data_IF_285101829701
#
_entry.id   IF_285101829701
#
_cell.length_a   1.000
_cell.length_b   1.000
_cell.length_c   1.000
_cell.angle_alpha   90.00
_cell.angle_beta   90.00
_cell.angle_gamma   90.00
#
_symmetry.space_group_name_H-M   'P 1'
#
loop_
_entity.id
_entity.type
_entity.pdbx_description
1 polymer ?
#
# COMPACT_ATOMS: atom_id res chain seq x y z
N UNK A 1 15.37 -8.16 8.62
CA UNK A 1 14.67 -7.26 8.37
C UNK A 1 15.57 -6.03 8.60
N UNK A 2 14.96 -4.62 8.15
CA UNK A 2 16.24 -3.43 8.07
C UNK A 2 15.31 -2.70 9.19
N UNK A 3 16.65 -1.88 10.07
CA UNK A 3 16.05 -1.13 10.96
C UNK A 3 16.00 0.07 10.46
N UNK A 4 15.02 1.24 11.36
CA UNK A 4 15.28 2.81 10.85
C UNK A 4 16.51 3.13 10.95
N UNK A 5 17.87 2.88 11.86
CA UNK A 5 18.94 3.63 11.23
C UNK A 5 19.36 3.06 10.27
N UNK A 6 19.29 1.89 9.71
CA UNK A 6 20.37 1.44 8.81
C UNK A 6 19.90 1.97 7.68
N UNK A 7 18.22 2.04 7.40
CA UNK A 7 17.95 2.54 6.26
C UNK A 7 18.08 4.32 6.07
N UNK A 8 18.09 5.33 7.38
CA UNK A 8 18.77 6.39 7.29
C UNK A 8 20.06 6.89 6.82
N UNK A 9 20.66 5.57 7.37
CA UNK A 9 22.56 5.75 7.05
C UNK A 9 22.30 5.52 5.68
N UNK A 10 21.56 4.56 5.03
CA UNK A 10 21.69 4.08 3.23
C UNK A 10 21.06 5.37 2.85
N UNK A 11 20.41 6.09 3.11
CA UNK A 11 19.37 7.13 2.27
C UNK A 11 20.49 8.70 2.73
N UNK A 12 20.58 8.62 3.84
CA UNK A 12 21.64 9.85 3.62
C UNK A 12 23.73 9.84 2.46
N UNK A 13 23.77 8.37 2.66
CA UNK A 13 25.00 8.08 1.92
C UNK A 13 24.68 8.40 0.62
N UNK A 14 23.85 7.86 -0.28
CA UNK A 14 23.53 7.39 -1.68
C UNK A 14 22.89 8.95 -1.98
N UNK A 15 22.72 9.94 -0.69
CA UNK A 15 21.76 10.94 -1.56
C UNK A 15 20.30 10.79 -1.85
N UNK A 16 19.68 9.83 -1.15
CA UNK A 16 18.29 9.58 -1.43
C UNK A 16 17.33 11.02 -0.92
N UNK A 17 16.51 11.50 -1.11
CA UNK A 17 15.96 12.86 -0.45
C UNK A 17 14.61 12.39 0.59
N UNK A 18 14.63 12.19 1.50
CA UNK A 18 13.69 11.87 2.57
C UNK A 18 13.45 12.77 3.61
N UNK A 19 12.18 12.19 4.11
CA UNK A 19 11.76 13.18 5.33
C UNK A 19 10.97 11.87 5.98
N UNK A 20 11.69 12.33 7.78
CA UNK A 20 11.17 11.51 8.74
C UNK A 20 10.18 12.43 9.36
N UNK A 21 9.34 11.70 9.92
CA UNK A 21 7.91 12.13 10.36
C UNK A 21 7.65 11.20 11.89
N UNK A 22 7.59 12.07 13.19
CA UNK A 22 7.51 11.07 14.16
C UNK A 22 6.16 11.77 14.34
N UNK A 23 5.84 10.40 15.00
CA UNK A 23 4.34 10.11 15.07
C UNK A 23 4.37 10.29 16.68
N UNK A 24 2.95 9.68 17.26
CA UNK A 24 2.88 9.83 18.39
C UNK A 24 3.66 8.34 19.11
N UNK A 25 4.15 8.52 20.35
CA UNK A 25 4.86 7.49 21.13
C UNK A 25 5.99 7.38 20.78
N UNK A 26 6.56 8.14 20.21
CA UNK A 26 7.92 8.46 19.48
C UNK A 26 8.21 7.79 18.41
N UNK A 27 7.10 6.77 17.77
CA UNK A 27 7.23 5.97 16.16
C UNK A 27 7.31 6.79 15.35
N UNK A 28 8.19 6.28 14.40
CA UNK A 28 8.54 7.22 13.20
C UNK A 28 8.00 6.60 11.85
N UNK A 29 8.07 7.24 10.57
CA UNK A 29 8.06 6.91 9.27
C UNK A 29 8.86 7.34 8.17
N UNK A 30 9.49 7.16 7.28
CA UNK A 30 10.22 7.91 6.74
C UNK A 30 9.57 7.94 5.40
N UNK A 31 9.16 8.82 4.67
CA UNK A 31 8.61 9.50 3.40
C UNK A 31 9.69 9.71 2.52
N UNK A 32 9.88 8.84 1.39
CA UNK A 32 11.30 8.90 0.44
C UNK A 32 10.09 10.10 -0.58
N UNK A 33 11.48 10.44 -1.56
CA UNK A 33 11.17 11.16 -2.94
C UNK A 33 10.77 9.87 -3.92
N UNK A 34 11.68 9.29 -3.75
CA UNK A 34 11.56 7.96 -4.58
C UNK A 34 10.47 6.79 -3.98
N UNK A 35 9.94 6.80 -5.51
CA UNK A 35 8.62 5.94 -5.14
C UNK A 35 7.02 6.42 -4.34
N UNK A 36 7.63 8.16 -3.88
CA UNK A 36 6.77 8.07 -2.89
C UNK A 36 6.49 7.48 -1.73
N UNK A 37 7.08 6.78 -1.34
CA UNK A 37 6.63 5.66 -0.04
C UNK A 37 6.90 6.25 0.69
N UNK A 38 6.49 5.65 2.03
CA UNK A 38 6.06 5.30 3.64
C UNK A 38 6.49 4.11 3.71
N UNK A 39 7.90 4.18 4.47
CA UNK A 39 8.47 3.15 5.20
C UNK A 39 8.54 3.28 6.72
N UNK A 40 8.30 2.20 7.33
CA UNK A 40 7.55 2.00 8.81
C UNK A 40 6.38 1.45 8.93
N UNK A 41 5.95 1.44 10.00
CA UNK A 41 6.32 2.07 11.47
C UNK A 41 7.52 1.74 12.21
N UNK A 42 8.33 2.52 12.83
CA UNK A 42 9.15 1.56 13.28
C UNK A 42 8.91 2.34 14.63
N UNK A 43 9.35 1.62 15.73
CA UNK A 43 9.01 1.61 17.27
C UNK A 43 10.21 1.89 17.72
N UNK A 44 11.49 2.20 17.27
CA UNK A 44 12.75 2.47 18.50
C UNK A 44 14.01 2.45 16.68
N UNK A 45 15.17 3.51 16.76
CA UNK A 45 16.28 3.58 15.94
C UNK A 45 16.26 2.39 15.46
N UNK A 46 16.35 1.16 16.21
CA UNK A 46 16.86 -0.08 16.15
C UNK A 46 15.95 -1.10 15.85
N UNK A 47 14.80 -0.58 15.93
CA UNK A 47 13.34 -1.68 15.42
C UNK A 47 13.38 -1.86 14.23
N UNK A 48 13.42 -2.96 13.62
CA UNK A 48 12.78 -3.00 12.28
C UNK A 48 11.70 -2.85 11.82
N UNK A 49 10.93 -2.04 10.59
CA UNK A 49 9.89 -1.54 10.37
C UNK A 49 8.69 -2.40 10.51
N UNK A 50 7.48 -2.09 10.70
CA UNK A 50 5.87 -2.68 10.54
C UNK A 50 5.57 -3.47 9.33
N UNK A 51 5.63 -2.69 8.36
CA UNK A 51 5.83 -2.86 6.67
C UNK A 51 6.67 -3.71 6.22
N UNK A 52 6.64 -4.32 5.46
CA UNK A 52 7.69 -5.18 4.62
C UNK A 52 8.52 -4.21 4.09
N UNK A 53 10.01 -4.01 4.29
CA UNK A 53 11.14 -3.34 3.36
C UNK A 53 11.80 -3.93 2.96
N UNK A 54 12.70 -3.67 1.48
CA UNK A 54 13.68 -4.36 1.03
C UNK A 54 14.67 -4.67 1.32
N UNK A 55 15.19 -5.42 1.86
CA UNK A 55 17.03 -6.05 2.46
C UNK A 55 17.79 -5.24 1.45
N UNK A 56 17.58 -4.48 0.41
CA UNK A 56 18.64 -4.03 -0.15
C UNK A 56 18.93 -2.55 0.27
N UNK A 57 17.62 -2.21 1.25
CA UNK A 57 18.04 -1.32 1.88
C UNK A 57 18.79 -1.09 3.60
N UNK A 58 19.58 -2.05 3.71
CA UNK A 58 20.23 -2.11 4.87
C UNK A 58 21.64 -1.49 4.76
N UNK A 59 22.01 -1.61 3.42
CA UNK A 59 23.50 -0.63 3.28
C UNK A 59 23.68 0.05 1.95
N UNK A 60 24.45 1.17 2.26
CA UNK A 60 24.62 1.74 0.59
C UNK A 60 25.18 1.15 -0.73
N UNK A 61 25.86 0.55 -0.47
CA UNK A 61 26.08 -0.31 -1.73
C UNK A 61 24.92 -1.38 -2.11
N UNK A 62 24.26 -2.08 -1.44
CA UNK A 62 23.10 -2.94 -1.61
C UNK A 62 22.22 -2.54 -2.47
N UNK A 63 21.91 -0.93 -1.84
CA UNK A 63 20.97 0.29 -2.52
C UNK A 63 21.42 0.95 -3.79
N UNK A 64 22.55 1.43 -3.66
CA UNK A 64 23.22 1.27 -5.02
C UNK A 64 22.69 0.13 -6.26
N UNK A 65 23.57 -1.25 -5.53
CA UNK A 65 23.36 -2.11 -7.11
C UNK A 65 21.43 -2.45 -7.53
N UNK A 66 20.96 -2.10 -6.11
CA UNK A 66 19.21 -1.72 -6.40
C UNK A 66 18.73 -0.58 -7.51
N UNK A 67 19.33 0.08 -7.39
CA UNK A 67 19.09 1.55 -8.36
C UNK A 67 19.54 0.99 -9.57
N UNK A 68 20.97 0.95 -9.73
CA UNK A 68 21.31 0.43 -11.06
C UNK A 68 21.01 -0.61 -12.28
N UNK A 69 19.95 -1.91 -11.11
CA UNK A 69 19.41 -2.93 -11.94
C UNK A 69 18.18 -2.87 -12.09
N UNK A 70 17.45 -1.15 -11.80
CA UNK A 70 16.67 -0.92 -12.45
C UNK A 70 15.09 -1.57 -11.33
N UNK A 71 16.00 -1.90 -10.02
CA UNK A 71 14.88 -2.54 -9.23
C UNK A 71 14.06 -1.57 -8.70
N UNK A 72 12.90 -1.66 -7.96
CA UNK A 72 11.72 -0.77 -7.84
C UNK A 72 11.17 -0.78 -6.57
N UNK A 73 10.63 -2.08 -6.44
CA UNK A 73 10.05 -2.66 -5.12
C UNK A 73 10.61 -2.63 -3.89
N UNK A 74 11.13 -1.21 -3.02
CA UNK A 74 11.65 -0.39 -1.83
C UNK A 74 10.34 -1.32 -0.26
N UNK A 75 9.59 -1.87 -0.44
CA UNK A 75 8.64 -1.61 0.22
C UNK A 75 7.32 -0.75 0.41
N UNK A 76 7.25 -1.31 1.75
CA UNK A 76 6.20 0.25 2.61
C UNK A 76 4.98 0.31 1.75
N UNK A 77 4.47 1.27 1.82
CA UNK A 77 2.95 1.88 1.73
C UNK A 77 3.56 3.11 0.34
N UNK A 78 2.67 2.39 -0.59
CA UNK A 78 2.87 3.43 -2.01
C UNK A 78 1.48 3.66 -2.92
N UNK A 79 1.69 4.66 -3.68
CA UNK A 79 0.41 4.75 -4.37
C UNK A 79 0.66 4.19 -5.82
N UNK A 80 -0.14 3.44 -6.22
CA UNK A 80 -0.49 2.50 -7.36
C UNK A 80 -1.47 3.28 -8.55
N UNK A 81 -1.47 3.37 -9.54
CA UNK A 81 -2.09 3.69 -11.00
C UNK A 81 -3.12 2.70 -11.27
N UNK A 82 -4.36 2.14 -11.34
CA UNK A 82 -5.17 0.98 -12.16
C UNK A 82 -6.17 1.68 -12.74
N UNK A 83 -6.42 0.76 -13.63
CA UNK A 83 -6.29 -0.74 -13.78
C UNK A 83 -4.95 -1.09 -13.82
N UNK A 84 -4.68 -2.04 -13.20
CA UNK A 84 -3.27 -3.13 -13.17
C UNK A 84 -3.26 -3.48 -14.80
N UNK A 85 -4.50 -4.32 -15.29
CA UNK A 85 -4.32 -4.85 -16.89
C UNK A 85 -4.12 -3.31 -17.44
N UNK A 86 -4.56 -2.72 -17.30
CA UNK A 86 -4.43 -1.55 -18.54
C UNK A 86 -3.27 -0.75 -18.81
N UNK A 87 -2.42 -0.59 -17.51
CA UNK A 87 -0.94 0.03 -17.32
C UNK A 87 0.27 -0.73 -17.23
N UNK A 88 0.39 -2.26 -16.75
CA UNK A 88 0.77 -3.13 -16.23
C UNK A 88 1.07 -4.24 -17.49
N UNK A 89 0.03 -4.62 -17.97
CA UNK A 89 -0.12 -5.65 -18.55
C UNK A 89 -0.01 -5.40 -20.04
N UNK A 90 0.29 -5.62 -21.17
CA UNK A 90 0.51 -5.33 -22.64
C UNK A 90 -0.80 -6.00 -23.16
N UNK A 91 -0.82 -7.31 -23.30
CA UNK A 91 -1.72 -8.49 -23.85
C UNK A 91 -2.20 -9.04 -22.63
N UNK A 92 -3.46 -8.85 -22.28
CA UNK A 92 -4.12 -9.62 -21.28
C UNK A 92 -4.41 -11.16 -21.52
N UNK A 93 -4.18 -11.66 -22.45
CA UNK A 93 -4.01 -13.15 -22.85
C UNK A 93 -2.76 -13.58 -22.66
N UNK A 94 -1.79 -12.76 -22.37
CA UNK A 94 -0.88 -12.91 -21.62
C UNK A 94 -0.60 -12.23 -20.51
N UNK A 95 -0.87 -12.62 -19.55
CA UNK A 95 -0.90 -11.60 -18.49
C UNK A 95 0.07 -11.25 -17.87
N UNK A 96 1.11 -12.61 -17.46
CA UNK A 96 2.47 -12.72 -16.79
C UNK A 96 3.75 -12.85 -17.72
N UNK A 97 3.78 -12.97 -19.45
CA UNK A 97 4.74 -12.87 -20.50
C UNK A 97 4.93 -11.41 -20.59
N UNK A 98 3.62 -10.66 -20.52
CA UNK A 98 3.66 -9.03 -20.76
C UNK A 98 3.24 -8.15 -19.86
N UNK A 99 3.65 -8.87 -18.37
CA UNK A 99 4.02 -8.24 -17.15
C UNK A 99 4.82 -7.23 -16.95
N UNK A 100 4.74 -6.08 -16.87
CA UNK A 100 6.06 -4.65 -16.39
C UNK A 100 5.33 -3.11 -16.13
N UNK A 101 5.62 -3.00 -14.65
CA UNK A 101 5.82 -1.89 -14.45
C UNK A 101 6.46 -0.73 -15.15
N UNK A 102 5.44 0.79 -15.62
CA UNK A 102 5.60 1.64 -15.85
C UNK A 102 6.77 1.68 -14.98
N UNK A 103 7.60 2.75 -15.47
CA UNK A 103 9.22 3.13 -14.57
C UNK A 103 8.34 4.65 -13.89
N UNK A 104 7.65 5.25 -14.79
CA UNK A 104 7.06 6.14 -14.51
C UNK A 104 6.01 5.94 -12.90
N UNK A 105 5.87 5.08 -13.14
CA UNK A 105 4.66 4.78 -12.23
C UNK A 105 5.34 4.24 -10.47
N UNK A 106 6.54 3.69 -10.65
CA UNK A 106 7.21 3.15 -9.53
C UNK A 106 8.62 3.04 -10.12
N UNK A 107 9.93 3.97 -9.73
CA UNK A 107 9.87 4.49 -8.74
C UNK A 107 9.22 6.07 -9.18
N UNK A 108 8.72 6.41 -10.00
CA UNK A 108 8.22 7.45 -10.37
C UNK A 108 9.37 8.87 -10.37
N UNK A 109 8.72 9.61 -10.15
CA UNK A 109 9.52 11.15 -10.18
C UNK A 109 8.58 12.13 -9.09
N UNK A 110 8.52 11.57 -8.12
CA UNK A 110 7.63 12.58 -7.11
C UNK A 110 8.79 13.91 -6.82
N UNK A 111 7.97 14.64 -6.46
CA UNK A 111 8.98 16.33 -5.46
C UNK A 111 8.29 15.72 -4.45
N UNK A 112 9.12 16.01 -3.40
CA UNK A 112 8.78 16.13 -1.70
C UNK A 112 9.00 17.12 -1.25
N UNK A 113 8.62 17.81 -0.42
CA UNK A 113 8.33 18.97 0.57
C UNK A 113 7.47 18.61 2.03
N UNK A 114 8.10 19.13 2.70
CA UNK A 114 8.03 19.06 3.93
C UNK A 114 7.67 20.51 4.71
N UNK A 115 6.33 20.73 5.00
CA UNK A 115 6.23 22.18 5.19
C UNK A 115 5.06 22.08 6.80
N UNK A 116 5.37 22.62 7.97
CA UNK A 116 4.63 22.91 9.02
C UNK A 116 4.43 21.52 9.11
N UNK A 117 5.54 20.10 9.08
CA UNK A 117 5.16 19.03 9.68
C UNK A 117 4.11 18.41 8.95
N UNK A 118 3.15 18.69 7.80
CA UNK A 118 2.92 18.22 6.66
C UNK A 118 3.85 17.81 5.59
N UNK A 119 3.66 16.69 5.10
CA UNK A 119 4.32 16.31 4.06
C UNK A 119 3.77 16.07 2.54
N UNK A 120 4.35 16.77 1.59
CA UNK A 120 3.67 16.61 0.43
C UNK A 120 4.82 16.23 -0.58
N UNK A 121 3.94 14.79 -1.42
CA UNK A 121 4.59 14.16 -1.89
C UNK A 121 3.47 14.94 -4.09
N UNK A 122 4.41 14.78 -4.88
CA UNK A 122 3.53 15.14 -6.05
C UNK A 122 4.26 14.98 -7.46
N UNK A 123 3.41 14.35 -8.12
CA UNK A 123 4.29 13.42 -9.56
C UNK A 123 3.14 13.79 -10.64
N UNK A 124 3.52 14.15 -12.02
CA UNK A 124 3.41 13.96 -13.01
C UNK A 124 3.73 12.68 -14.24
N UNK A 125 2.49 12.02 -14.26
CA UNK A 125 3.12 10.22 -14.96
C UNK A 125 2.33 10.45 -16.59
N UNK A 126 3.05 10.26 -17.46
CA UNK A 126 2.47 9.85 -18.52
C UNK A 126 2.39 8.27 -18.24
N UNK A 127 0.84 7.39 -18.93
CA UNK A 127 0.68 6.03 -18.91
C UNK A 127 0.58 5.70 -20.63
N UNK A 128 0.87 4.41 -20.89
CA UNK A 128 0.06 4.21 -21.57
C UNK A 128 -0.64 3.08 -21.48
N UNK A 129 -1.62 3.45 -22.54
CA UNK A 129 -3.39 2.01 -21.90
C UNK A 129 -3.02 0.90 -23.27
N UNK A 130 -3.09 -0.08 -22.33
CA UNK A 130 -3.60 -1.41 -23.32
C UNK A 130 -4.54 -1.95 -23.40
N UNK A 131 -5.35 -2.60 -22.47
CA UNK A 131 -6.56 -3.35 -22.59
C UNK A 131 -7.44 -2.99 -22.59
N UNK A 132 -8.40 -2.19 -21.68
CA UNK A 132 -9.48 -1.30 -21.53
C UNK A 132 -9.52 -0.36 -22.19
N UNK A 133 -8.96 0.27 -22.67
CA UNK A 133 -8.41 1.70 -23.55
C UNK A 133 -7.28 1.79 -24.42
N UNK A 134 -7.14 2.22 -25.50
CA UNK A 134 -6.16 2.77 -25.89
C UNK A 134 -5.15 4.34 -25.86
N UNK A 135 -3.99 4.22 -26.31
CA UNK A 135 -3.20 5.47 -26.03
C UNK A 135 -2.61 6.00 -25.19
N UNK A 136 -2.46 7.21 -24.81
CA UNK A 136 -1.78 7.67 -23.77
C UNK A 136 -2.79 8.32 -23.08
N UNK A 137 -2.35 8.46 -21.46
CA UNK A 137 -2.67 9.46 -20.61
C UNK A 137 -1.50 10.17 -19.94
N UNK A 138 -2.30 11.52 -19.44
CA UNK A 138 -1.24 12.42 -18.42
C UNK A 138 -2.29 12.84 -16.83
N UNK A 139 -1.18 12.18 -16.08
CA UNK A 139 -2.21 12.20 -14.86
C UNK A 139 -0.73 12.96 -13.96
N UNK A 140 -1.46 13.88 -13.01
CA UNK A 140 -1.34 14.65 -11.76
C UNK A 140 -2.03 13.41 -10.25
N UNK A 141 -0.83 13.01 -9.60
CA UNK A 141 -1.05 12.36 -8.61
C UNK A 141 0.16 13.28 -7.31
N UNK A 142 -1.01 13.80 -6.42
CA UNK A 142 -1.00 14.59 -5.26
C UNK A 142 -0.77 13.56 -4.37
N UNK A 143 0.00 13.71 -3.04
CA UNK A 143 -0.61 13.24 -1.76
C UNK A 143 0.13 13.86 -0.73
N UNK A 144 -0.77 14.28 0.22
CA UNK A 144 -0.45 14.81 1.81
C UNK A 144 -0.79 13.69 3.16
N UNK A 145 0.53 14.02 3.55
CA UNK A 145 0.43 12.98 4.30
C UNK A 145 0.77 13.50 5.85
N UNK A 146 0.24 13.76 6.93
CA UNK A 146 0.00 14.29 8.09
C UNK A 146 -0.30 13.31 9.14
N UNK A 147 0.42 14.21 10.34
CA UNK A 147 0.16 12.87 11.87
C UNK A 147 -1.53 12.61 12.29
N UNK A 148 -1.93 11.65 12.31
CA UNK A 148 -3.13 11.64 13.31
C UNK A 148 -2.95 11.08 14.71
N UNK A 149 -3.87 11.44 15.36
CA UNK A 149 -3.97 11.18 16.91
C UNK A 149 -4.87 10.51 17.12
N UNK A 150 -4.77 9.66 18.06
CA UNK A 150 -5.51 8.50 18.67
C UNK A 150 -6.87 8.72 18.66
N UNK A 151 -7.89 7.33 17.52
CA UNK A 151 -9.27 7.77 17.07
C UNK A 151 -9.77 7.32 18.54
N UNK A 152 -9.54 7.20 19.33
CA UNK A 152 -9.84 6.98 20.33
C UNK A 152 -10.43 7.89 21.87
N UNK A 153 -9.17 8.71 21.43
CA UNK A 153 -9.22 10.13 22.28
C UNK A 153 -10.21 10.93 22.61
N UNK A 154 -11.76 10.81 22.67
CA UNK A 154 -12.83 11.04 23.35
C UNK A 154 -13.69 9.92 23.86
N UNK A 155 -13.24 9.08 23.73
CA UNK A 155 -13.69 7.44 24.97
C UNK A 155 -13.27 7.64 26.35
N UNK A 156 -14.48 7.64 26.75
CA UNK A 156 -14.98 8.00 28.24
C UNK A 156 -13.66 6.97 29.19
N UNK A 157 -13.17 5.86 28.54
CA UNK A 157 -12.40 4.69 28.80
C UNK A 157 -10.95 4.43 28.24
N UNK A 158 -10.92 5.44 27.82
CA UNK A 158 -9.47 5.39 27.19
C UNK A 158 -8.10 4.79 28.01
N UNK A 159 -8.02 5.47 29.06
CA UNK A 159 -7.09 4.73 29.82
C UNK A 159 -6.84 3.26 29.77
N UNK A 160 -8.32 2.87 30.23
CA UNK A 160 -8.77 1.14 30.36
C UNK A 160 -8.18 0.62 28.71
N UNK A 161 -8.83 1.15 27.81
CA UNK A 161 -8.74 0.76 26.23
C UNK A 161 -6.92 1.44 25.37
N UNK A 162 -6.04 1.81 26.37
CA UNK A 162 -4.51 1.80 26.06
C UNK A 162 -3.92 1.28 26.86
N UNK A 163 -4.21 0.55 27.71
CA UNK A 163 -3.28 0.14 29.10
C UNK A 163 -2.37 -1.16 28.10
N UNK A 164 -0.84 -0.52 28.00
CA UNK A 164 -0.36 -1.39 27.35
C UNK A 164 -0.33 -1.39 26.12
N UNK A 165 -0.81 -0.25 25.63
CA UNK A 165 -0.85 0.27 24.27
C UNK A 165 -0.26 1.24 23.67
N UNK A 166 0.49 1.30 22.77
CA UNK A 166 1.12 2.66 21.85
C UNK A 166 0.72 2.67 21.06
N UNK A 167 -0.06 3.63 21.02
CA UNK A 167 -0.67 4.17 19.29
C UNK A 167 0.43 4.74 18.75
N UNK A 168 0.32 5.10 17.31
CA UNK A 168 0.69 5.71 16.36
C UNK A 168 -0.06 6.00 14.80
N UNK A 169 -0.51 7.10 14.58
CA UNK A 169 -1.01 7.24 13.32
C UNK A 169 -0.86 8.32 12.39
N UNK A 170 -0.96 7.95 10.76
CA UNK A 170 -0.82 9.50 9.85
C UNK A 170 -1.92 9.34 9.13
N UNK A 171 -2.42 10.22 9.13
CA UNK A 171 -3.56 10.39 7.90
C UNK A 171 -3.16 10.97 6.29
N UNK A 172 -3.20 10.15 5.24
CA UNK A 172 -3.14 10.53 3.79
C UNK A 172 -4.11 10.96 3.04
N UNK A 173 -4.19 12.06 2.19
CA UNK A 173 -5.34 12.20 1.49
C UNK A 173 -4.31 12.10 -0.51
N UNK A 174 -4.75 11.19 -1.30
CA UNK A 174 -4.27 10.68 -2.34
C UNK A 174 -5.43 11.93 -3.23
N UNK A 175 -4.80 12.81 -4.18
CA UNK A 175 -5.73 12.85 -5.21
C UNK A 175 -5.14 12.12 -6.47
N UNK A 176 -5.68 12.26 -7.75
CA UNK A 176 -6.00 11.79 -9.16
C UNK A 176 -6.47 12.87 -9.97
N UNK A 177 -5.80 13.70 -11.13
CA UNK A 177 -6.21 14.47 -11.54
C UNK A 177 -5.60 14.41 -12.96
N UNK A 178 -6.54 14.20 -13.90
CA UNK A 178 -6.20 13.62 -15.28
C UNK A 178 -5.83 15.46 -16.28
N UNK A 179 -4.43 15.28 -17.00
CA UNK A 179 -3.86 16.53 -17.37
C UNK A 179 -4.37 16.06 -19.13
N UNK A 180 -5.38 17.24 -19.28
CA UNK A 180 -5.61 17.47 -20.89
C UNK A 180 -7.12 16.30 -20.89
N UNK A 181 -7.22 15.95 -22.48
CA UNK A 181 -8.60 16.12 -22.58
C UNK A 181 -8.84 14.99 -22.90
N UNK A 182 -7.83 14.14 -22.87
CA UNK A 182 -7.97 12.23 -23.46
C UNK A 182 -8.58 11.84 -22.57
N UNK A 183 -9.44 11.12 -21.91
CA UNK A 183 -10.14 10.46 -20.74
C UNK A 183 -9.44 9.07 -20.99
N UNK A 184 -8.79 8.73 -20.44
CA UNK A 184 -8.06 7.51 -20.02
C UNK A 184 -8.70 7.06 -18.75
N UNK A 185 -10.12 6.04 -18.20
CA UNK A 185 -10.50 5.94 -16.83
C UNK A 185 -9.43 5.31 -16.44
N UNK A 186 -8.76 6.53 -14.84
CA UNK A 186 -7.71 5.71 -13.83
C UNK A 186 -8.33 5.68 -12.76
N UNK A 187 -7.77 5.47 -12.08
CA UNK A 187 -7.71 4.79 -10.62
C UNK A 187 -6.66 5.22 -9.17
N UNK A 188 -6.48 5.61 -8.19
CA UNK A 188 -5.74 5.46 -7.53
C UNK A 188 -5.75 4.36 -6.35
N UNK A 189 -4.68 3.62 -6.02
CA UNK A 189 -4.63 2.90 -5.47
C UNK A 189 -4.06 3.17 -4.21
N UNK A 190 -4.07 2.67 -2.54
CA UNK A 190 -3.48 3.00 -2.19
C UNK A 190 -2.91 1.38 -1.72
N UNK A 191 -1.42 0.84 -1.53
CA UNK A 191 -1.03 -0.44 -1.12
C UNK A 191 0.05 -0.57 -0.28
N UNK A 192 -0.05 -1.44 0.71
CA UNK A 192 0.67 -1.46 2.13
C UNK A 192 1.12 -3.10 1.83
N UNK A 193 2.84 -3.09 1.55
CA UNK A 193 3.40 -4.48 1.76
C UNK A 193 3.10 -4.49 3.70
N UNK A 194 2.95 -5.51 3.69
CA UNK A 194 3.07 -5.83 5.00
C UNK A 194 4.04 -7.17 5.59
N UNK A 195 4.78 -7.49 6.61
CA UNK A 195 5.75 -8.33 6.92
C UNK A 195 4.51 -9.83 6.95
N UNK A 196 4.89 -10.52 6.39
CA UNK A 196 3.96 -12.14 6.34
C UNK A 196 3.74 -12.47 7.55
N UNK A 197 2.58 -13.45 7.71
CA UNK A 197 2.49 -14.01 8.85
C UNK A 197 1.64 -14.30 9.92
N UNK A 198 0.91 -12.74 9.41
CA UNK A 198 -0.47 -12.32 10.38
C UNK A 198 -1.48 -12.57 9.59
N UNK A 199 -2.59 -12.17 10.48
CA UNK A 199 -3.92 -12.17 10.40
C UNK A 199 -4.12 -10.93 9.83
N UNK A 200 -5.17 -10.78 8.76
CA UNK A 200 -6.19 -10.00 8.10
C UNK A 200 -7.58 -9.79 8.15
N UNK A 201 -7.88 -8.84 8.91
CA UNK A 201 -9.24 -9.01 8.79
C UNK A 201 -10.06 -7.63 7.85
N UNK A 202 -11.26 -8.35 7.41
CA UNK A 202 -11.93 -7.25 6.15
C UNK A 202 -13.21 -7.62 7.11
N UNK A 203 -13.95 -6.50 8.07
CA UNK A 203 -15.45 -6.49 7.84
C UNK A 203 -16.15 -5.98 6.93
N UNK A 204 -17.39 -6.66 7.10
CA UNK A 204 -18.15 -6.61 6.40
C UNK A 204 -20.05 -6.31 6.62
N UNK A 205 -20.56 -5.62 5.77
CA UNK A 205 -22.05 -5.68 6.39
C UNK A 205 -22.54 -7.07 6.01
N UNK A 206 -22.70 -8.10 5.64
CA UNK A 206 -23.30 -8.73 4.99
C UNK A 206 -22.68 -9.92 4.12
N UNK A 207 -22.89 -11.11 3.00
CA UNK A 207 -22.40 -12.14 2.92
C UNK A 207 -21.14 -11.88 1.40
N UNK A 208 -20.00 -12.32 1.87
CA UNK A 208 -19.00 -12.16 1.07
C UNK A 208 -18.78 -12.26 -0.31
N UNK A 209 -18.24 -11.17 -0.94
CA UNK A 209 -17.95 -11.23 -2.51
C UNK A 209 -17.06 -10.95 -3.06
N UNK A 210 -16.42 -11.88 -2.90
CA UNK A 210 -15.05 -11.97 -3.27
C UNK A 210 -14.87 -12.73 -4.96
N UNK A 211 -14.10 -12.06 -5.57
CA UNK A 211 -13.18 -12.22 -6.56
C UNK A 211 -11.92 -12.80 -7.23
N UNK A 212 -11.44 -14.10 -7.27
CA UNK A 212 -9.99 -14.47 -7.65
C UNK A 212 -9.41 -13.42 -8.70
N UNK A 213 -8.33 -12.89 -9.06
CA UNK A 213 -7.73 -12.54 -9.97
C UNK A 213 -6.88 -13.20 -10.22
N UNK A 214 -6.06 -14.06 -9.68
CA UNK A 214 -5.19 -15.66 -10.37
C UNK A 214 -4.75 -16.15 -8.92
N UNK A 215 -4.23 -16.93 -8.87
CA UNK A 215 -4.55 -17.84 -8.15
C UNK A 215 -5.68 -18.22 -7.31
N UNK A 216 -5.47 -19.09 -6.25
CA UNK A 216 -6.42 -19.87 -5.58
C UNK A 216 -6.41 -19.77 -4.11
N UNK A 217 -6.57 -18.86 -3.15
CA UNK A 217 -6.57 -18.97 -1.80
C UNK A 217 -6.73 -20.14 -1.15
N UNK A 218 -6.21 -20.64 -0.46
CA UNK A 218 -6.68 -22.06 0.33
C UNK A 218 -7.94 -21.74 1.11
N UNK A 219 -8.79 -22.48 1.38
CA UNK A 219 -10.09 -22.39 2.08
C UNK A 219 -10.08 -21.75 3.83
N UNK A 220 -8.27 -22.36 4.02
CA UNK A 220 -8.80 -21.51 5.61
C UNK A 220 -7.80 -19.55 5.21
N UNK A 221 -7.34 -19.46 3.93
CA UNK A 221 -7.17 -17.90 3.66
C UNK A 221 -8.41 -16.98 3.66
N UNK A 222 -9.63 -17.58 3.49
CA UNK A 222 -10.81 -16.86 3.13
C UNK A 222 -12.12 -17.32 3.91
N UNK A 223 -11.74 -17.33 5.66
CA UNK A 223 -12.76 -17.99 6.51
C UNK A 223 -13.54 -16.54 7.06
N UNK A 224 -15.05 -16.80 6.78
CA UNK A 224 -16.12 -15.75 6.88
C UNK A 224 -16.48 -16.28 7.90
N UNK A 225 -16.00 -15.35 9.49
CA UNK A 225 -16.66 -15.57 10.97
C UNK A 225 -17.17 -13.95 11.63
N UNK A 226 -18.16 -13.93 12.26
CA UNK A 226 -17.94 -12.68 12.77
C UNK A 226 -18.61 -11.47 11.86
N UNK A 227 -18.88 -11.46 11.02
CA UNK A 227 -18.98 -10.27 10.50
C UNK A 227 -17.67 -9.81 9.19
N UNK A 228 -16.64 -10.55 9.15
CA UNK A 228 -15.44 -10.33 8.89
C UNK A 228 -14.81 -11.47 7.93
N UNK A 229 -14.32 -11.32 6.68
CA UNK A 229 -13.34 -12.27 6.37
C UNK A 229 -11.97 -11.83 7.27
N UNK A 230 -11.11 -13.43 7.98
CA UNK A 230 -10.40 -13.82 8.25
C UNK A 230 -9.06 -14.32 7.25
N UNK A 231 -8.12 -13.91 6.82
CA UNK A 231 -7.16 -14.16 5.91
C UNK A 231 -5.87 -13.93 6.37
N UNK A 232 -5.30 -15.69 6.48
CA UNK A 232 -3.68 -15.61 6.78
C UNK A 232 -3.01 -15.72 5.71
N UNK A 233 -1.94 -13.90 5.87
CA UNK A 233 -1.26 -13.48 4.67
C UNK A 233 -0.10 -14.32 4.98
N UNK A 234 0.35 -15.67 4.78
CA UNK A 234 1.61 -16.49 5.07
C UNK A 234 2.72 -16.02 4.26
N UNK A 235 2.27 -15.82 3.22
CA UNK A 235 3.42 -15.45 2.06
C UNK A 235 4.01 -16.48 1.39
N UNK A 236 3.42 -17.62 1.58
CA UNK A 236 3.61 -19.04 1.25
C UNK A 236 2.73 -19.48 -0.29
N UNK A 237 1.89 -18.76 -0.70
CA UNK A 237 0.68 -19.13 -2.00
C UNK A 237 0.61 -17.77 -2.65
N UNK A 238 1.38 -17.74 -3.65
CA UNK A 238 0.43 -16.75 -4.54
C UNK A 238 -1.07 -16.58 -5.22
N UNK A 239 -1.92 -15.47 -4.37
CA UNK A 239 -2.85 -15.56 -4.93
C UNK A 239 -3.36 -13.86 -4.88
N UNK A 240 -4.41 -13.19 -5.77
CA UNK A 240 -4.94 -11.84 -5.55
C UNK A 240 -6.16 -11.92 -5.61
N UNK A 241 -7.04 -11.71 -5.05
CA UNK A 241 -8.33 -11.46 -4.50
C UNK A 241 -8.80 -9.96 -4.26
N UNK A 242 -9.98 -9.93 -5.35
CA UNK A 242 -10.71 -8.29 -4.90
C UNK A 242 -11.98 -8.48 -4.31
N UNK A 243 -12.40 -7.24 -3.28
CA UNK A 243 -14.20 -7.79 -2.86
C UNK A 243 -14.55 -6.27 -3.08
N UNK A 244 -15.90 -6.69 -2.96
CA UNK A 244 -16.71 -5.97 -3.88
C UNK A 244 -17.39 -4.85 -2.38
N UNK A 245 -17.05 -3.20 -3.21
CA UNK A 245 -17.57 -2.33 -2.15
C UNK A 245 -18.62 -2.49 -1.54
N UNK A 246 -19.54 -2.95 -2.12
CA UNK A 246 -21.21 -3.66 -1.78
C UNK A 246 -21.46 -4.26 -0.28
N UNK A 247 -20.18 -4.69 -0.14
CA UNK A 247 -20.30 -5.59 1.29
C UNK A 247 -18.95 -5.17 2.22
N UNK A 248 -18.64 -4.20 1.69
CA UNK A 248 -17.19 -3.78 2.88
C UNK A 248 -18.08 -2.33 4.21
N UNK A 249 -17.04 -2.50 4.37
CA UNK A 249 -17.17 -1.30 5.70
C UNK A 249 -16.51 0.13 6.13
N UNK A 250 -15.33 -0.02 4.94
CA UNK A 250 -14.68 1.13 5.16
C UNK A 250 -13.56 1.09 5.90
N UNK A 251 -13.45 -0.10 6.64
CA UNK A 251 -12.14 -0.33 7.74
C UNK A 251 -11.54 -1.93 7.09
N UNK A 252 -10.15 -2.01 7.49
CA UNK A 252 -9.58 -3.36 7.51
C UNK A 252 -8.22 -3.43 8.43
N UNK A 253 -8.09 -4.44 9.19
CA UNK A 253 -7.33 -4.12 9.99
C UNK A 253 -6.13 -5.59 9.79
N UNK A 254 -5.54 -5.64 10.23
CA UNK A 254 -3.66 -6.72 9.94
C UNK A 254 -3.05 -7.18 11.45
N UNK A 255 -3.45 -7.96 12.28
CA UNK A 255 -2.79 -8.61 13.45
C UNK A 255 -1.38 -9.34 12.99
N UNK A 256 -0.47 -8.80 13.55
CA UNK A 256 1.10 -9.40 13.39
C UNK A 256 1.79 -9.57 14.60
N UNK A 257 2.61 -10.26 14.89
CA UNK A 257 3.52 -10.27 15.85
C UNK A 257 5.27 -10.01 15.20
N UNK A 258 6.39 -9.14 16.17
CA UNK A 258 7.62 -8.86 15.91
C UNK A 258 8.37 -10.08 16.61
N UNK A 259 9.49 -10.49 16.04
CA UNK A 259 10.55 -11.54 16.17
C UNK A 259 10.73 -11.09 17.80
N UNK A 260 10.60 -10.23 18.34
CA UNK A 260 10.74 -9.51 19.64
C UNK A 260 9.43 -10.18 20.69
N UNK A 261 8.45 -10.57 20.24
CA UNK A 261 6.61 -10.68 20.11
C UNK A 261 6.21 -9.75 20.90
N UNK A 262 6.30 -8.67 20.54
CA UNK A 262 6.12 -7.37 20.33
C UNK A 262 4.56 -7.70 19.46
N UNK A 263 3.15 -7.70 19.92
CA UNK A 263 2.24 -7.86 19.21
C UNK A 263 2.12 -6.36 18.61
N UNK A 264 1.33 -6.29 17.10
CA UNK A 264 0.95 -4.84 16.34
C UNK A 264 -0.43 -5.04 15.60
N UNK A 265 -1.20 -3.92 16.15
CA UNK A 265 -2.49 -4.22 14.60
C UNK A 265 -2.38 -2.70 14.17
N UNK A 266 -2.41 -3.37 12.93
CA UNK A 266 -2.24 -1.99 11.82
C UNK A 266 -3.88 -1.71 11.76
N UNK A 267 -4.82 -1.10 11.37
CA UNK A 267 -5.97 -0.06 11.40
C UNK A 267 -5.83 0.67 10.24
N UNK A 268 -6.62 0.32 9.48
CA UNK A 268 -6.89 1.47 8.36
C UNK A 268 -8.40 1.42 8.11
N UNK A 269 -8.68 2.89 7.76
CA UNK A 269 -9.84 3.83 7.41
C UNK A 269 -9.77 4.34 6.36
N UNK A 270 -10.61 3.35 5.46
CA UNK A 270 -10.68 4.11 3.65
C UNK A 270 -12.61 4.42 3.52
N UNK A 271 -12.24 5.53 2.32
CA UNK A 271 -13.41 5.52 1.60
C UNK A 271 -13.93 4.55 1.00
N UNK A 272 -15.22 4.06 1.58
CA UNK A 272 -15.56 3.12 0.77
C UNK A 272 -16.94 3.52 0.49
N UNK A 273 -17.46 3.52 -0.85
CA UNK A 273 -18.35 4.34 -1.40
C UNK A 273 -18.86 3.29 -2.95
N UNK A 274 -19.68 2.53 -2.31
CA UNK A 274 -20.37 1.03 -3.39
C UNK A 274 -20.82 1.93 -4.99
N UNK A 275 -21.12 3.52 -5.09
CA UNK A 275 -21.51 3.81 -6.21
C UNK A 275 -20.33 4.37 -7.57
N UNK A 276 -19.31 4.17 -6.82
CA UNK A 276 -18.01 4.73 -7.26
C UNK A 276 -17.50 3.11 -8.32
N UNK A 277 -17.35 3.63 -9.49
CA UNK A 277 -16.95 2.70 -10.74
C UNK A 277 -15.75 1.12 -10.37
N UNK A 278 -15.00 1.59 -9.58
CA UNK A 278 -13.87 0.71 -9.06
C UNK A 278 -13.37 -0.28 -10.33
N UNK A 279 -12.68 0.17 -11.23
CA UNK A 279 -12.67 -0.04 -12.89
C UNK A 279 -11.28 -1.33 -12.75
N UNK A 280 -10.71 -1.67 -11.78
CA UNK A 280 -9.85 -2.86 -11.69
C UNK A 280 -10.28 -4.11 -12.16
N UNK A 281 -10.26 -4.58 -12.88
CA UNK A 281 -10.87 -6.22 -13.39
C UNK A 281 -9.75 -6.74 -13.06
N UNK A 282 -10.60 -8.47 -13.54
CA UNK A 282 -9.90 -9.75 -13.76
C UNK A 282 -9.36 -10.10 -14.76
N UNK A 283 -7.96 -10.68 -15.32
CA UNK A 283 -7.20 -10.84 -16.44
C UNK A 283 -8.51 -11.64 -17.65
N UNK A 284 -8.96 -12.60 -17.32
CA UNK A 284 -9.99 -13.79 -17.88
C UNK A 284 -11.60 -13.41 -17.60
N UNK A 285 -11.90 -12.46 -16.82
CA UNK A 285 -13.34 -12.20 -16.44
C UNK A 285 -13.45 -10.48 -16.70
N UNK A 286 -13.09 -9.66 -17.92
CA UNK A 286 -13.53 -8.15 -18.60
C UNK A 286 -14.91 -7.79 -17.85
N UNK A 287 -14.87 -6.68 -17.74
CA UNK A 287 -16.15 -6.09 -16.85
C UNK A 287 -16.27 -6.43 -15.30
N UNK A 288 -15.96 -7.26 -15.22
CA UNK A 288 -16.15 -7.28 -13.44
C UNK A 288 -15.42 -6.78 -12.36
N UNK A 289 -16.28 -5.32 -12.12
CA UNK A 289 -15.73 -4.43 -11.39
C UNK A 289 -16.65 -4.49 -10.16
N UNK A 290 -16.43 -3.43 -9.48
CA UNK A 290 -16.74 -2.71 -8.43
C UNK A 290 -15.58 -3.21 -7.05
N UNK A 291 -14.61 -3.71 -7.34
CA UNK A 291 -13.91 -3.94 -5.94
C UNK A 291 -13.18 -2.84 -5.54
N UNK A 292 -13.26 -2.66 -4.31
CA UNK A 292 -12.46 -1.53 -3.63
C UNK A 292 -11.61 -2.25 -2.50
N UNK A 293 -10.98 -3.08 -2.72
CA UNK A 293 -10.33 -3.52 -1.82
C UNK A 293 -9.70 -5.21 -2.55
N UNK A 294 -8.22 -5.24 -2.47
CA UNK A 294 -7.60 -6.33 -2.89
C UNK A 294 -6.43 -6.93 -2.54
N UNK A 295 -6.68 -7.84 -1.98
CA UNK A 295 -5.90 -8.79 -1.08
C UNK A 295 -4.73 -9.26 -2.09
N UNK A 296 -3.19 -9.52 -1.88
CA UNK A 296 -2.46 -9.97 -2.62
C UNK A 296 -1.25 -10.36 -1.68
N UNK A 297 -1.18 -12.09 -1.48
CA UNK A 297 -0.16 -12.68 -0.81
C UNK A 297 0.97 -13.40 -2.08
N UNK A 298 1.91 -13.21 -1.27
CA UNK A 298 3.10 -13.83 -1.94
C UNK A 298 4.28 -13.88 -0.82
N UNK A 299 5.75 -14.15 -1.58
CA UNK A 299 6.72 -14.47 -0.53
C UNK A 299 7.47 -12.89 -0.60
N UNK A 300 7.00 -11.84 -1.07
CA UNK A 300 7.88 -10.52 -1.44
C UNK A 300 8.35 -10.31 -2.78
#
# INVERSE_FOLDING_TARGET
>A
MVTFSQIQQTFDVVGEPTVVMTLDSNIRIIVTQRGGRLLGPFLSHESPSIFWTNPALAHPESFQTFIADGEWNMGGERVWIAPEIQYNIKDRTDFWGTHGIPVAMDPGRYSLINHEGTVYLRQQIELQAYNTASGTTHLDVERTIMRSGNPLRHAKNLDELMEGVRFAGYTQTVSLSLLGDKTVPSECWNLVQMNAGGMYYLPTHGPAQATPYFGTPTDDALEVSDGAYRIHLTGQQQFKTGYKATCLTGRMAYLNVMADETHYLLVRDFDNDPGNPYIEEPPDRPNERGHSVHIYNDGG
#
